data_IF_122737102139
#
_entry.id   IF_122737102139
#
_cell.length_a   1.000
_cell.length_b   1.000
_cell.length_c   1.000
_cell.angle_alpha   90.00
_cell.angle_beta   90.00
_cell.angle_gamma   90.00
#
_symmetry.space_group_name_H-M   'P 1'
#
loop_
_entity.id
_entity.type
_entity.pdbx_description
1 polymer ?
#
# COMPACT_ATOMS: atom_id res chain seq x y z
N UNK A 1 -12.56 -9.32 2.48
CA UNK A 1 -12.56 -8.41 1.47
C UNK A 1 -10.91 -7.57 0.86
N UNK A 2 -10.08 -7.89 0.77
CA UNK A 2 -8.72 -7.08 0.44
C UNK A 2 -8.10 -6.43 -0.52
N UNK A 3 -9.13 -6.20 -1.83
CA UNK A 3 -9.60 -4.99 -2.41
C UNK A 3 -10.33 -3.61 -1.58
N UNK A 4 -10.80 -3.78 -0.51
CA UNK A 4 -11.03 -2.32 0.56
C UNK A 4 -9.90 -1.74 0.95
N UNK A 5 -9.06 -2.14 0.91
CA UNK A 5 -7.22 -2.05 1.06
C UNK A 5 -6.87 -0.96 0.84
N UNK A 6 -6.58 -1.43 -0.44
CA UNK A 6 -6.21 -0.92 -1.80
C UNK A 6 -6.72 0.42 -1.97
N UNK A 7 -8.40 0.13 -2.17
CA UNK A 7 -9.60 1.38 -2.23
C UNK A 7 -9.25 2.18 -0.85
N UNK A 8 -8.94 2.09 0.04
CA UNK A 8 -8.64 2.83 1.11
C UNK A 8 -7.53 3.52 1.44
N UNK A 9 -6.16 3.01 0.42
CA UNK A 9 -5.15 3.84 0.21
C UNK A 9 -5.58 4.76 -0.82
N UNK A 10 -6.01 4.76 -2.03
CA UNK A 10 -6.12 5.57 -2.81
C UNK A 10 -7.05 6.13 -2.46
N UNK A 11 -8.12 6.33 -1.68
CA UNK A 11 -9.17 7.14 -0.97
C UNK A 11 -8.23 8.10 -0.29
N UNK A 12 -7.68 7.71 0.61
CA UNK A 12 -6.58 8.63 1.79
C UNK A 12 -5.54 9.41 0.47
N UNK A 13 -4.99 8.87 -0.31
CA UNK A 13 -3.96 9.87 -1.44
C UNK A 13 -4.98 10.86 -1.91
N UNK A 14 -6.17 10.38 -2.46
CA UNK A 14 -7.19 11.61 -3.03
C UNK A 14 -7.19 12.50 -1.50
N UNK A 15 -8.38 12.35 -0.72
CA UNK A 15 -7.95 13.34 0.38
C UNK A 15 -7.42 14.17 1.02
N UNK A 16 -6.02 13.38 0.50
CA UNK A 16 -5.14 14.68 1.51
C UNK A 16 -4.39 15.78 0.12
N UNK A 17 -4.72 15.14 -1.01
CA UNK A 17 -4.56 16.07 -2.55
C UNK A 17 -5.95 17.17 -2.31
N UNK A 18 -7.12 16.41 -2.16
CA UNK A 18 -8.05 17.94 -1.80
C UNK A 18 -8.25 18.36 -0.90
N UNK A 19 -7.54 18.58 0.30
CA UNK A 19 -7.14 19.17 1.35
C UNK A 19 -6.22 20.04 1.29
N UNK A 20 -4.84 20.12 0.34
CA UNK A 20 -4.19 20.44 -0.10
C UNK A 20 -4.84 21.50 -1.29
N UNK A 21 -5.32 21.11 -2.58
CA UNK A 21 -5.80 21.88 -3.32
C UNK A 21 -6.95 22.93 -2.99
N UNK A 22 -7.79 22.44 -1.89
CA UNK A 22 -8.97 23.19 -1.65
C UNK A 22 -8.71 23.91 -0.01
N UNK A 23 -7.76 24.35 0.81
CA UNK A 23 -7.06 24.22 2.09
C UNK A 23 -8.37 25.11 2.76
N UNK A 24 -8.89 26.32 2.27
CA UNK A 24 -10.04 27.26 2.59
C UNK A 24 -10.87 26.47 3.05
N UNK A 25 -12.18 25.59 2.59
CA UNK A 25 -13.11 25.01 3.10
C UNK A 25 -12.60 24.44 4.12
N UNK A 26 -11.51 23.37 3.93
CA UNK A 26 -11.44 22.69 4.56
C UNK A 26 -10.96 23.48 6.20
N UNK A 27 -10.18 24.30 6.00
CA UNK A 27 -9.73 25.00 7.31
C UNK A 27 -11.33 25.67 8.25
N UNK A 28 -12.12 26.27 7.06
CA UNK A 28 -13.56 26.64 8.00
C UNK A 28 -13.94 25.52 8.90
N UNK A 29 -14.30 24.17 7.86
CA UNK A 29 -14.59 23.04 8.61
C UNK A 29 -13.76 22.60 9.68
N UNK A 30 -13.05 22.73 9.67
CA UNK A 30 -12.04 22.53 10.87
C UNK A 30 -11.74 23.22 12.40
N UNK A 31 -12.35 25.15 11.58
CA UNK A 31 -12.64 25.78 12.44
C UNK A 31 -14.01 26.19 12.92
N UNK A 32 -14.88 25.57 12.45
CA UNK A 32 -16.25 24.91 12.84
C UNK A 32 -16.30 24.36 14.07
N UNK A 33 -15.32 23.35 13.68
CA UNK A 33 -15.97 22.17 14.39
C UNK A 33 -14.94 22.46 15.99
N UNK A 34 -13.80 22.92 15.63
CA UNK A 34 -12.75 23.38 16.77
C UNK A 34 -13.56 24.77 17.89
N UNK A 35 -14.40 25.50 17.23
CA UNK A 35 -15.06 26.55 17.93
C UNK A 35 -13.91 27.57 18.11
N UNK A 36 -12.89 27.80 17.50
CA UNK A 36 -11.39 28.37 17.63
C UNK A 36 -11.00 28.16 16.23
N UNK A 37 -10.15 29.29 15.79
CA UNK A 37 -9.31 30.01 14.67
C UNK A 37 -8.18 28.86 14.92
N UNK A 38 -8.05 27.44 14.31
CA UNK A 38 -6.89 27.10 14.69
C UNK A 38 -6.04 26.55 12.99
N UNK A 39 -7.06 27.09 12.31
CA UNK A 39 -6.07 26.84 10.95
C UNK A 39 -5.94 28.04 10.34
N UNK A 40 -5.25 28.90 9.44
CA UNK A 40 -5.23 29.82 8.53
C UNK A 40 -6.63 30.02 7.59
N UNK A 41 -7.06 30.62 7.52
CA UNK A 41 -8.42 30.69 6.23
C UNK A 41 -7.91 31.35 5.03
N UNK A 42 -6.71 31.99 5.28
CA UNK A 42 -6.33 32.62 4.02
C UNK A 42 -5.15 32.60 3.51
N UNK A 43 -4.46 31.49 3.97
CA UNK A 43 -3.17 31.34 3.41
C UNK A 43 -3.11 29.92 3.06
N UNK A 44 -2.13 29.37 2.69
CA UNK A 44 -2.29 27.67 2.52
C UNK A 44 -1.07 26.86 3.24
N UNK A 45 -1.62 26.48 4.63
CA UNK A 45 -1.39 25.91 5.50
C UNK A 45 -0.24 24.82 5.02
N UNK A 46 -0.83 23.87 4.13
CA UNK A 46 0.09 22.68 3.85
C UNK A 46 1.11 22.73 2.83
N UNK A 47 2.54 22.49 3.06
CA UNK A 47 3.39 22.57 2.28
C UNK A 47 3.72 21.99 1.06
N UNK A 48 4.07 22.41 -0.32
CA UNK A 48 3.73 22.01 -1.67
C UNK A 48 4.57 20.39 -2.03
N UNK A 49 5.46 20.02 -1.24
CA UNK A 49 6.22 19.01 -1.19
C UNK A 49 5.30 18.02 -0.57
N UNK A 50 4.37 18.06 0.08
CA UNK A 50 3.69 16.65 0.56
C UNK A 50 2.43 15.73 -0.78
N UNK A 51 1.72 16.82 -1.31
CA UNK A 51 1.52 15.96 -2.87
C UNK A 51 2.23 15.95 -3.59
N UNK A 52 3.26 16.49 -3.75
CA UNK A 52 4.24 16.46 -4.55
C UNK A 52 4.86 14.93 -3.79
N UNK A 53 5.73 14.59 -3.03
CA UNK A 53 6.09 13.34 -2.90
C UNK A 53 4.80 12.12 -2.61
N UNK A 54 3.66 12.50 -2.30
CA UNK A 54 2.65 11.60 -2.45
C UNK A 54 2.07 11.06 -3.69
N UNK A 55 1.83 11.75 -4.50
CA UNK A 55 2.13 11.36 -6.15
C UNK A 55 2.92 10.91 -6.53
N UNK A 56 4.47 10.95 -6.51
CA UNK A 56 5.46 9.92 -6.44
C UNK A 56 5.31 8.58 -5.78
N UNK A 57 4.86 8.94 -4.65
CA UNK A 57 4.75 7.60 -3.88
C UNK A 57 3.77 6.25 -4.60
N UNK A 58 2.47 7.26 -4.25
CA UNK A 58 1.14 6.61 -5.53
C UNK A 58 1.73 6.28 -6.69
N UNK A 59 2.32 6.63 -7.87
CA UNK A 59 2.97 6.11 -8.92
C UNK A 59 3.50 5.15 -8.39
N UNK A 60 4.71 5.06 -7.51
CA UNK A 60 5.55 3.91 -6.91
C UNK A 60 5.05 2.80 -6.81
N UNK A 61 3.70 2.69 -5.77
CA UNK A 61 2.70 1.51 -5.48
C UNK A 61 2.29 1.12 -6.82
N UNK A 62 1.66 1.71 -7.33
CA UNK A 62 0.92 1.26 -8.74
C UNK A 62 2.00 0.40 -9.38
N UNK A 63 3.13 1.59 -10.09
CA UNK A 63 3.91 0.89 -10.58
C UNK A 63 4.33 -0.70 -10.34
N UNK A 64 4.94 -0.16 -8.97
CA UNK A 64 4.85 -1.93 -8.20
C UNK A 64 4.06 -3.17 -8.34
N UNK A 65 2.94 -2.63 -8.27
CA UNK A 65 1.48 -3.71 -8.46
C UNK A 65 1.53 -4.10 -9.90
N UNK A 66 1.44 -3.18 -11.01
CA UNK A 66 1.86 -3.49 -12.41
C UNK A 66 2.97 -4.07 -12.94
N UNK A 67 3.76 -4.08 -12.17
CA UNK A 67 5.15 -5.14 -12.97
C UNK A 67 5.62 -5.90 -12.04
N UNK A 68 5.47 -5.72 -10.69
CA UNK A 68 5.95 -7.19 -9.72
C UNK A 68 4.69 -7.39 -9.31
N UNK A 69 3.71 -7.38 -9.58
CA UNK A 69 2.00 -7.79 -8.52
C UNK A 69 2.48 -7.81 -7.23
N UNK A 70 3.42 -7.04 -6.71
CA UNK A 70 2.97 -6.54 -5.33
C UNK A 70 2.64 -5.39 -4.66
N UNK A 71 1.72 -6.07 -4.00
CA UNK A 71 0.80 -4.85 -3.54
C UNK A 71 0.83 -4.28 -1.77
N UNK A 72 0.94 -3.57 -1.87
CA UNK A 72 1.24 -3.31 -0.19
C UNK A 72 -0.14 -3.02 0.20
N UNK A 73 -1.20 -2.36 -0.47
CA UNK A 73 -2.38 -2.52 0.58
C UNK A 73 -2.49 -4.62 0.61
N UNK A 74 -1.93 -5.19 0.26
CA UNK A 74 -2.78 -6.94 0.11
C UNK A 74 -1.45 -7.27 1.41
N UNK A 75 -0.27 -6.55 1.44
CA UNK A 75 0.82 -7.17 2.40
C UNK A 75 0.31 -6.31 3.82
N UNK A 76 -0.50 -5.20 4.00
CA UNK A 76 -0.69 -4.47 5.40
C UNK A 76 -2.07 -5.63 5.65
N UNK A 77 -3.11 -6.14 4.69
CA UNK A 77 -3.76 -7.15 5.07
C UNK A 77 -3.49 -8.01 5.53
N UNK A 78 -2.30 -8.98 5.28
CA UNK A 78 -2.08 -10.14 5.65
C UNK A 78 -0.96 -10.02 7.16
N UNK A 79 -0.60 -9.14 7.24
CA UNK A 79 -0.05 -8.14 8.58
C UNK A 79 -1.45 -8.43 9.68
N UNK A 80 -2.46 -7.35 8.86
CA UNK A 80 -3.72 -7.28 10.10
C UNK A 80 -4.05 -9.05 10.18
N UNK A 81 -3.75 -9.71 9.52
CA UNK A 81 -4.17 -11.35 9.63
C UNK A 81 -3.35 -12.15 10.73
N UNK A 82 -2.09 -11.81 10.60
CA UNK A 82 -1.08 -12.24 11.08
C UNK A 82 -1.20 -11.80 12.30
N UNK A 83 -1.48 -10.49 12.87
CA UNK A 83 -2.03 -10.19 14.22
C UNK A 83 -3.16 -10.19 14.62
N UNK A 84 -4.25 -11.37 13.93
CA UNK A 84 -5.41 -11.52 14.98
C UNK A 84 -6.69 -10.76 14.59
N UNK A 85 -6.04 -9.62 13.65
CA UNK A 85 -7.57 -8.65 13.74
C UNK A 85 -8.01 -8.94 12.56
N UNK A 86 -8.22 -10.16 11.18
CA UNK A 86 -8.94 -10.26 10.08
C UNK A 86 -8.46 -11.69 9.86
N UNK A 87 -9.46 -12.49 9.71
CA UNK A 87 -9.73 -14.13 9.77
C UNK A 87 -9.57 -14.48 7.94
N UNK A 88 -9.93 -13.64 6.80
CA UNK A 88 -9.42 -13.96 5.51
C UNK A 88 -8.28 -13.94 4.81
N UNK A 89 -7.70 -14.60 4.41
CA UNK A 89 -6.25 -14.21 3.70
C UNK A 89 -6.59 -13.89 2.37
N UNK A 90 -6.10 -13.14 1.31
CA UNK A 90 -5.97 -12.85 0.31
C UNK A 90 -5.26 -13.06 -0.59
N UNK A 91 -6.46 -13.65 -1.03
CA UNK A 91 -5.84 -14.86 -2.42
C UNK A 91 -6.17 -14.32 -3.95
N UNK A 92 -6.57 -13.16 -4.22
CA UNK A 92 -6.82 -12.41 -5.62
C UNK A 92 -6.01 -11.42 -5.91
N UNK A 93 -4.83 -11.52 -5.21
CA UNK A 93 -3.75 -10.05 -5.28
C UNK A 93 -2.38 -10.96 -5.44
N UNK A 94 -1.93 -10.92 -6.38
CA UNK A 94 -0.54 -11.93 -7.41
C UNK A 94 0.51 -11.63 -6.16
N UNK A 95 1.00 -11.42 -4.90
CA UNK A 95 1.77 -11.05 -4.29
C UNK A 95 2.86 -12.32 -4.26
N UNK A 96 3.86 -11.89 -5.05
CA UNK A 96 5.00 -12.51 -4.76
C UNK A 96 5.23 -12.89 -3.29
N UNK A 97 5.38 -14.74 -3.26
CA UNK A 97 5.92 -15.29 -2.24
C UNK A 97 7.36 -15.49 -2.52
N UNK A 98 7.97 -14.91 -2.26
CA UNK A 98 9.98 -15.06 -1.76
C UNK A 98 10.42 -16.10 -1.56
N UNK A 99 9.84 -17.00 -0.87
CA UNK A 99 10.29 -18.05 0.29
C UNK A 99 9.27 -18.97 -0.38
N UNK A 100 8.37 -19.24 -0.76
CA UNK A 100 7.93 -20.66 -1.30
C UNK A 100 8.65 -20.11 -2.98
N UNK A 101 9.04 -19.53 -3.45
CA UNK A 101 10.27 -19.33 -4.85
C UNK A 101 11.09 -19.99 -4.15
N UNK A 102 11.98 -19.72 -3.49
CA UNK A 102 13.57 -19.98 -2.94
C UNK A 102 12.73 -21.55 -2.66
N UNK A 103 11.84 -21.96 -1.67
CA UNK A 103 11.89 -23.60 -1.47
C UNK A 103 11.93 -23.98 -2.83
N UNK A 104 10.81 -23.79 -3.70
CA UNK A 104 10.78 -24.62 -5.06
C UNK A 104 11.83 -24.44 -5.66
N UNK A 105 13.00 -23.72 -5.46
CA UNK A 105 14.01 -23.56 -6.58
C UNK A 105 15.39 -24.60 -5.41
N UNK A 106 15.16 -24.59 -4.24
CA UNK A 106 15.99 -25.75 -3.34
C UNK A 106 15.60 -27.23 -3.82
N UNK A 107 14.39 -27.65 -3.96
CA UNK A 107 13.44 -28.85 -4.08
C UNK A 107 13.96 -29.54 -5.39
N UNK A 108 13.76 -28.38 -6.72
CA UNK A 108 14.08 -28.43 -7.91
C UNK A 108 15.82 -29.01 -8.27
N UNK A 109 16.72 -28.00 -7.07
CA UNK A 109 18.01 -28.62 -7.07
C UNK A 109 18.44 -29.83 -6.78
N UNK A 110 17.73 -30.23 -5.54
CA UNK A 110 18.30 -31.13 -4.97
C UNK A 110 17.67 -32.58 -6.30
N UNK A 111 16.08 -32.44 -6.50
CA UNK A 111 16.25 -33.66 -7.53
C UNK A 111 16.79 -33.48 -8.99
N UNK A 112 17.68 -32.93 -9.79
CA UNK A 112 18.32 -32.34 -10.33
C UNK A 112 19.95 -32.92 -9.73
N UNK A 113 20.48 -33.13 -8.74
CA UNK A 113 21.64 -33.79 -7.70
C UNK A 113 21.28 -34.95 -7.75
N UNK A 114 20.33 -35.43 -7.35
CA UNK A 114 19.54 -36.68 -7.23
C UNK A 114 19.74 -37.75 -8.44
N UNK A 115 18.92 -36.95 -9.19
CA UNK A 115 18.86 -37.78 -10.79
C UNK A 115 19.93 -38.27 -11.53
N UNK A 116 21.26 -36.99 -11.42
CA UNK A 116 22.52 -37.30 -11.83
C UNK A 116 23.52 -38.14 -11.24
N UNK A 117 23.25 -38.43 -9.72
CA UNK A 117 24.28 -39.38 -8.75
C UNK A 117 23.36 -40.69 -9.34
N UNK A 118 22.57 -40.78 -9.68
CA UNK A 118 21.95 -42.11 -10.60
C UNK A 118 22.15 -42.66 -11.70
N UNK A 119 22.57 -42.15 -12.15
CA UNK A 119 23.18 -42.29 -13.95
C UNK A 119 24.65 -42.58 -13.73
N UNK A 120 25.56 -42.34 -12.78
CA UNK A 120 27.11 -43.40 -12.83
C UNK A 120 27.01 -44.59 -12.88
#
# INVERSE_FOLDING_TARGET
APKRFAWALGAFFITVCLVFFNPVPVAEWVNGLAGKAVLPETESFMPFWIPLVLVWVCLGFMWLEAILGFCVGCKIHALLVKLGVLKEACEACGNIDWEEIHRRHQERRHAEEQGKSGVD
#
